data_IF_503621692630
#
_entry.id   IF_503621692630
#
_cell.length_a   1.000
_cell.length_b   1.000
_cell.length_c   1.000
_cell.angle_alpha   90.00
_cell.angle_beta   90.00
_cell.angle_gamma   90.00
#
_symmetry.space_group_name_H-M   'P 1'
#
loop_
_entity.id
_entity.type
_entity.pdbx_description
1 polymer ?
#
# COMPACT_ATOMS: atom_id res chain seq x y z
N UNK A 1 -0.36 9.77 -15.02
CA UNK A 1 0.23 8.33 -14.59
C UNK A 1 -0.91 7.48 -14.37
N UNK A 2 -0.70 6.79 -15.54
CA UNK A 2 -1.55 5.34 -15.83
C UNK A 2 -1.08 4.35 -15.28
N UNK A 3 -1.88 3.80 -14.21
CA UNK A 3 -1.28 2.94 -12.76
C UNK A 3 -1.70 1.17 -13.24
N UNK A 4 -2.99 1.29 -13.85
CA UNK A 4 -3.66 0.10 -14.26
C UNK A 4 -4.68 0.47 -15.84
N UNK A 5 -4.62 -0.33 -16.45
CA UNK A 5 -6.01 -0.37 -17.39
C UNK A 5 -7.28 -1.20 -16.68
N UNK A 6 -8.03 0.12 -15.95
CA UNK A 6 -8.82 0.12 -15.22
C UNK A 6 -9.15 -1.01 -13.89
N UNK A 7 -7.89 -1.00 -13.45
CA UNK A 7 -8.22 -2.04 -12.24
C UNK A 7 -7.31 -0.93 -10.97
N UNK A 8 -7.50 -1.35 -9.57
CA UNK A 8 -6.75 -1.02 -8.44
C UNK A 8 -5.40 -0.49 -8.87
N UNK A 9 -5.07 0.74 -8.35
CA UNK A 9 -3.31 0.86 -8.82
C UNK A 9 -2.84 1.19 -7.55
N UNK A 10 -1.59 0.96 -6.87
CA UNK A 10 -0.53 1.37 -5.89
C UNK A 10 0.66 2.12 -6.20
N UNK A 11 0.61 3.28 -5.25
CA UNK A 11 2.02 3.69 -5.41
C UNK A 11 2.38 3.94 -4.19
N UNK A 12 3.81 4.01 -3.83
CA UNK A 12 4.95 3.84 -3.17
C UNK A 12 5.53 5.13 -2.65
N UNK A 13 5.39 5.95 -1.89
CA UNK A 13 6.74 6.92 -1.81
C UNK A 13 7.63 7.11 -0.83
N UNK A 14 8.78 7.27 -0.67
CA UNK A 14 9.84 7.26 0.05
C UNK A 14 9.73 8.62 1.04
N UNK A 15 10.26 8.28 2.13
CA UNK A 15 10.43 9.80 3.12
C UNK A 15 10.85 11.14 2.45
N UNK A 16 11.71 10.32 1.34
CA UNK A 16 12.33 11.86 0.37
C UNK A 16 11.24 12.02 -0.66
N UNK A 17 9.77 12.12 -0.53
CA UNK A 17 9.02 12.36 -1.85
C UNK A 17 9.53 11.75 -3.30
N UNK A 18 10.29 10.80 -2.93
CA UNK A 18 10.42 9.83 -4.32
C UNK A 18 9.43 8.71 -4.54
N UNK A 19 9.41 8.40 -5.65
CA UNK A 19 8.07 7.26 -6.26
C UNK A 19 9.06 5.93 -5.72
N UNK A 20 9.21 5.23 -5.26
CA UNK A 20 10.07 3.79 -5.19
C UNK A 20 9.17 2.78 -6.01
N UNK A 21 7.83 2.65 -6.00
CA UNK A 21 7.29 1.41 -6.53
C UNK A 21 5.92 2.03 -7.31
N UNK A 22 5.53 1.44 -8.27
CA UNK A 22 4.32 1.77 -8.60
C UNK A 22 3.70 0.20 -9.14
N UNK A 23 2.42 0.04 -9.03
CA UNK A 23 2.26 -1.20 -9.85
C UNK A 23 0.29 -0.85 -10.00
N UNK A 24 -0.61 -2.06 -10.55
CA UNK A 24 -1.82 -2.47 -10.72
C UNK A 24 -1.78 -3.49 -10.57
N UNK A 25 -3.43 -4.00 -10.49
CA UNK A 25 -3.66 -5.46 -10.26
C UNK A 25 -2.88 -6.69 -11.33
N UNK A 26 -2.07 -7.82 -11.10
CA UNK A 26 -1.69 -8.87 -12.50
C UNK A 26 -3.08 -9.93 -12.30
N UNK A 27 -3.04 -10.69 -13.27
CA UNK A 27 -3.76 -11.47 -13.78
C UNK A 27 -3.42 -12.45 -12.70
N UNK A 28 -3.62 -12.70 -11.91
CA UNK A 28 -3.40 -14.08 -11.01
C UNK A 28 -4.19 -13.37 -9.70
N UNK A 29 -5.04 -14.56 -9.16
CA UNK A 29 -5.88 -14.36 -7.72
C UNK A 29 -5.45 -13.38 -6.36
N UNK A 30 -4.01 -13.52 -6.34
CA UNK A 30 -2.77 -12.88 -5.64
C UNK A 30 -2.53 -11.52 -6.03
N UNK A 31 -2.16 -11.45 -7.06
CA UNK A 31 -1.86 -10.30 -7.71
C UNK A 31 -2.40 -8.86 -7.93
N UNK A 32 -2.62 -8.78 -6.46
CA UNK A 32 -3.05 -7.07 -6.11
C UNK A 32 -2.44 -5.99 -6.46
N UNK A 33 -2.65 -4.62 -6.64
CA UNK A 33 -1.77 -3.65 -6.78
C UNK A 33 -0.96 -3.73 -5.71
N UNK A 34 -0.93 -3.36 -4.62
CA UNK A 34 -0.26 -3.23 -2.96
C UNK A 34 0.71 -4.91 -2.72
N UNK A 35 0.28 -5.84 -3.18
CA UNK A 35 1.52 -6.97 -3.25
C UNK A 35 1.75 -7.02 -4.49
N UNK A 36 1.91 -6.49 -5.35
CA UNK A 36 2.71 -6.42 -6.34
C UNK A 36 3.87 -5.33 -6.36
N UNK A 37 3.33 -4.11 -5.79
CA UNK A 37 4.02 -2.86 -5.30
C UNK A 37 5.05 -3.45 -3.92
N UNK A 38 4.65 -3.98 -2.98
CA UNK A 38 5.52 -4.55 -1.84
C UNK A 38 6.81 -5.23 -2.90
N UNK A 39 6.19 -6.51 -3.74
CA UNK A 39 6.86 -7.63 -4.49
C UNK A 39 8.46 -6.29 -5.04
N UNK A 40 7.43 -5.80 -5.79
CA UNK A 40 9.08 -4.96 -6.70
C UNK A 40 9.89 -4.12 -6.05
N UNK A 41 9.19 -3.87 -5.01
CA UNK A 41 10.22 -3.08 -4.22
C UNK A 41 10.96 -3.31 -3.60
N UNK A 42 11.04 -4.98 -2.53
CA UNK A 42 11.71 -5.70 -2.39
C UNK A 42 12.53 -6.04 -3.17
N UNK A 43 12.47 -6.50 -4.40
CA UNK A 43 13.28 -7.06 -5.31
C UNK A 43 14.06 -5.83 -5.41
N UNK A 44 14.10 -4.52 -5.68
CA UNK A 44 14.51 -3.13 -5.79
C UNK A 44 15.36 -3.33 -5.03
N UNK A 45 15.62 -3.53 -3.24
CA UNK A 45 16.01 -3.06 -2.50
C UNK A 45 16.99 -4.39 -2.63
N UNK A 46 16.61 -5.89 -2.73
CA UNK A 46 17.46 -6.81 -3.00
C UNK A 46 18.45 -6.39 -3.70
N UNK A 47 18.40 -5.68 -5.20
CA UNK A 47 19.92 -5.76 -5.76
C UNK A 47 20.35 -4.25 -5.53
N UNK A 48 20.20 -3.67 -5.22
CA UNK A 48 20.73 -2.05 -4.74
C UNK A 48 20.85 -2.38 -3.13
N UNK A 49 21.92 -3.02 -3.21
CA UNK A 49 22.44 -2.92 -1.94
C UNK A 49 22.91 -1.62 -1.36
N UNK A 50 21.44 -1.09 -0.67
CA UNK A 50 21.53 0.14 -0.06
C UNK A 50 22.46 0.25 1.47
N UNK A 51 23.52 1.32 1.74
CA UNK A 51 24.09 1.19 3.08
C UNK A 51 23.20 1.60 3.41
N UNK A 52 22.84 1.54 4.79
CA UNK A 52 22.51 2.00 5.77
C UNK A 52 20.80 1.91 6.14
N UNK A 53 20.12 0.93 7.21
CA UNK A 53 19.06 1.09 7.65
C UNK A 53 17.70 1.12 7.47
N UNK A 54 17.53 1.14 6.29
CA UNK A 54 15.78 0.69 5.70
C UNK A 54 15.43 -0.43 6.16
N UNK A 55 14.70 -0.37 6.95
CA UNK A 55 13.80 -1.34 7.45
C UNK A 55 12.70 -1.23 6.95
N UNK A 56 12.38 -2.30 5.68
CA UNK A 56 11.32 -2.52 5.00
C UNK A 56 10.67 -1.05 4.69
N UNK A 57 9.48 -0.99 4.86
CA UNK A 57 8.92 0.10 4.04
C UNK A 57 8.49 1.23 5.63
N UNK A 58 9.52 1.06 6.36
CA UNK A 58 9.36 1.92 7.81
C UNK A 58 9.16 3.58 7.06
N UNK A 59 7.96 4.48 7.30
CA UNK A 59 7.99 5.56 7.41
C UNK A 59 7.53 5.76 5.84
N UNK A 60 7.11 5.47 4.56
CA UNK A 60 6.71 5.24 3.49
C UNK A 60 5.20 5.40 3.36
N UNK A 61 5.02 6.02 2.60
CA UNK A 61 3.49 6.80 1.73
C UNK A 61 2.99 5.93 0.91
N UNK A 62 1.85 5.13 1.29
CA UNK A 62 1.02 4.41 0.29
C UNK A 62 0.05 4.71 -0.52
N UNK A 63 0.34 5.46 -1.90
CA UNK A 63 -1.05 6.18 -2.51
C UNK A 63 -2.10 4.61 -3.14
N UNK A 64 -3.01 4.57 -2.82
CA UNK A 64 -3.82 3.54 -3.33
C UNK A 64 -4.77 3.99 -4.13
N UNK A 65 -5.82 3.31 -5.38
CA UNK A 65 -6.75 4.16 -5.72
C UNK A 65 -7.72 3.59 -5.14
N UNK A 66 -8.12 2.46 -4.82
CA UNK A 66 -9.11 2.02 -4.23
C UNK A 66 -8.98 1.55 -2.93
N UNK A 67 -9.97 1.31 -1.78
CA UNK A 67 -9.72 0.62 -0.55
C UNK A 67 -9.32 -0.77 -0.58
N UNK A 68 -8.45 -0.89 -0.02
CA UNK A 68 -7.58 -2.28 0.00
C UNK A 68 -8.58 -3.05 0.80
N UNK A 69 -8.35 -4.87 0.23
CA UNK A 69 -8.62 -5.77 0.84
C UNK A 69 -8.25 -5.89 2.42
N UNK A 70 -8.69 -7.22 3.05
CA UNK A 70 -7.96 -7.42 4.31
C UNK A 70 -6.42 -8.05 3.98
N UNK A 71 -6.10 -8.66 3.02
CA UNK A 71 -5.06 -9.18 2.63
C UNK A 71 -3.92 -7.96 2.37
N UNK A 72 -4.32 -7.03 1.48
CA UNK A 72 -3.35 -6.08 1.02
C UNK A 72 -2.68 -5.41 2.00
N UNK A 73 -3.99 -4.74 3.23
CA UNK A 73 -4.05 -4.08 4.52
C UNK A 73 -3.02 -4.87 5.21
N UNK A 74 -2.59 -5.97 5.64
CA UNK A 74 -2.14 -6.75 6.64
C UNK A 74 -0.98 -6.36 5.91
N UNK A 75 -0.20 -6.89 4.73
CA UNK A 75 0.42 -6.85 3.82
C UNK A 75 1.58 -5.52 4.55
N UNK A 76 0.37 -4.40 4.30
CA UNK A 76 1.20 -3.47 4.93
C UNK A 76 1.34 -2.90 6.20
N UNK A 77 0.81 -3.44 7.06
CA UNK A 77 1.14 -3.62 8.23
C UNK A 77 2.87 -4.71 8.39
N UNK A 78 2.41 -5.80 7.89
CA UNK A 78 4.53 -6.22 8.08
C UNK A 78 4.99 -5.30 6.34
N UNK A 79 4.58 -4.37 6.10
CA UNK A 79 5.36 -3.94 5.19
C UNK A 79 6.02 -2.50 5.83
N UNK A 80 5.71 -2.30 7.63
CA UNK A 80 5.36 -1.05 8.29
C UNK A 80 5.42 -0.12 7.83
N UNK A 81 4.41 0.54 6.91
CA UNK A 81 4.40 1.53 5.89
C UNK A 81 4.01 3.06 6.84
N UNK A 82 4.09 3.73 6.74
CA UNK A 82 3.77 5.11 7.57
C UNK A 82 2.54 5.40 7.29
N UNK A 83 1.91 6.34 6.63
CA UNK A 83 0.37 6.54 6.05
C UNK A 83 -0.02 5.93 4.40
N UNK A 84 -1.45 5.84 4.59
CA UNK A 84 -1.70 4.55 3.72
C UNK A 84 -2.99 5.88 3.28
N UNK A 85 -3.29 6.25 1.83
CA UNK A 85 -4.00 7.37 1.06
C UNK A 85 -4.68 6.65 0.53
N UNK A 86 -6.04 6.59 0.40
CA UNK A 86 -6.94 6.15 -0.63
C UNK A 86 -7.93 6.54 -1.03
N UNK A 87 -8.48 6.52 -2.49
CA UNK A 87 -9.94 7.39 -3.27
C UNK A 87 -11.14 6.29 -2.86
N UNK A 88 -11.41 5.79 -3.49
CA UNK A 88 -12.42 5.06 -3.29
C UNK A 88 -12.82 4.26 -2.43
N UNK A 89 -13.87 4.17 -1.68
CA UNK A 89 -14.17 3.10 -0.80
C UNK A 89 -14.93 1.66 -1.43
N UNK A 90 -14.30 0.60 -0.93
CA UNK A 90 -14.75 -0.72 -1.37
C UNK A 90 -15.98 -1.55 -0.20
N UNK A 91 -16.96 -1.19 -0.55
CA UNK A 91 -18.03 -1.68 0.85
C UNK A 91 -17.77 -2.96 0.80
N UNK A 92 -17.98 -4.01 0.08
CA UNK A 92 -17.85 -5.88 -0.13
C UNK A 92 -16.29 -5.79 0.73
N UNK A 93 -15.32 -5.46 0.58
CA UNK A 93 -14.26 -6.21 0.79
C UNK A 93 -12.87 -5.39 1.43
N UNK A 94 -13.21 -4.14 1.51
CA UNK A 94 -12.55 -3.19 1.80
C UNK A 94 -12.09 -3.23 3.32
N UNK A 95 -11.43 -2.89 4.09
CA UNK A 95 -10.70 -2.73 5.14
C UNK A 95 -10.25 -1.59 5.99
N UNK A 96 -10.58 -0.43 5.74
CA UNK A 96 -10.41 0.37 6.62
C UNK A 96 -11.77 1.37 6.93
N UNK A 97 -13.05 1.57 6.01
CA UNK A 97 -14.19 1.82 6.39
C UNK A 97 -15.14 1.21 6.42
N UNK A 98 -14.94 -0.11 5.55
CA UNK A 98 -15.95 -1.01 5.26
C UNK A 98 -16.16 -2.50 5.80
N UNK A 99 -15.06 -3.18 6.20
CA UNK A 99 -16.08 -4.21 6.82
C UNK A 99 -14.93 -4.52 8.14
N UNK A 100 -13.81 -4.12 8.17
CA UNK A 100 -12.68 -4.12 9.54
C UNK A 100 -11.87 -3.30 9.27
N UNK A 101 -12.04 -2.21 10.52
CA UNK A 101 -10.84 -1.48 10.20
C UNK A 101 -9.40 -2.27 11.09
N UNK A 102 -8.62 -2.91 10.32
CA UNK A 102 -7.34 -3.80 10.67
C UNK A 102 -6.61 -2.28 11.06
N UNK A 103 -6.60 -1.24 10.46
CA UNK A 103 -5.69 -0.17 11.31
C UNK A 103 -5.78 0.40 12.68
N UNK A 104 -6.93 -0.08 13.08
CA UNK A 104 -7.23 0.27 14.54
C UNK A 104 -7.44 -0.93 15.35
N UNK A 105 -6.47 -2.32 14.92
CA UNK A 105 -6.88 -3.16 15.68
C UNK A 105 -5.60 -3.07 16.50
N UNK A 106 -5.64 -3.14 17.97
CA UNK A 106 -4.89 -3.07 19.16
C UNK A 106 -3.93 -4.49 19.39
N UNK A 107 -4.32 -5.32 18.91
CA UNK A 107 -3.56 -6.87 19.01
C UNK A 107 -2.17 -6.63 17.62
N UNK A 108 -1.97 -5.94 17.14
CA UNK A 108 -1.23 -5.67 15.42
C UNK A 108 -0.29 -5.32 16.41
N UNK A 109 1.07 -5.43 15.85
CA UNK A 109 2.63 -4.75 16.04
C UNK A 109 2.87 -3.56 15.65
N UNK A 110 1.92 -3.13 14.47
CA UNK A 110 2.14 -1.80 13.76
C UNK A 110 0.87 -1.32 13.58
N UNK A 111 1.03 0.41 13.46
CA UNK A 111 -0.10 0.71 13.02
C UNK A 111 0.45 1.78 12.25
N UNK A 112 -0.71 2.15 11.48
CA UNK A 112 -0.33 3.42 10.62
C UNK A 112 -1.72 4.07 9.98
N UNK A 113 -1.29 5.84 9.99
CA UNK A 113 -2.25 6.36 9.52
C UNK A 113 -3.23 6.44 7.98
N UNK A 114 -4.39 6.76 7.93
CA UNK A 114 -5.42 6.01 6.95
C UNK A 114 -5.79 7.38 6.40
N UNK A 115 -6.14 7.82 5.46
CA UNK A 115 -6.64 9.11 4.85
C UNK A 115 -7.52 8.51 3.61
N UNK A 116 -8.81 9.23 3.28
CA UNK A 116 -9.63 8.99 2.24
C UNK A 116 -9.14 10.60 1.92
N UNK A 117 -9.00 10.02 0.26
CA UNK A 117 -8.63 11.59 -0.13
C UNK A 117 -10.72 11.55 -0.88
N UNK A 118 -11.28 12.43 -0.36
CA UNK A 118 -12.13 12.84 -1.11
C UNK A 118 -12.45 13.29 -2.55
N UNK A 119 -11.13 14.55 -3.33
CA UNK A 119 -11.73 14.92 -4.19
C UNK A 119 -10.24 14.63 -5.01
N UNK A 120 -9.89 14.04 -6.46
CA UNK A 120 -9.16 14.72 -7.01
C UNK A 120 -9.12 16.13 -7.61
N UNK A 121 -8.97 16.66 -6.87
CA UNK A 121 -9.01 18.33 -7.75
C UNK A 121 -8.45 18.37 -8.80
#
# INVERSE_FOLDING_TARGET
LQISNGGSGCVIVDLKGEVVAKSGNRNIPLGHAVMAAVSDLCERHRTKQSDILQYLGTGFDVYLTDEPCAMCAMALVHFRVGRVFYGKRAPLDGVYESCWRIQEEKSLNHHYTVFRIDEFI
#
